data_IF_065833019876
#
_entry.id   IF_065833019876
#
_cell.length_a   1.000
_cell.length_b   1.000
_cell.length_c   1.000
_cell.angle_alpha   90.00
_cell.angle_beta   90.00
_cell.angle_gamma   90.00
#
_symmetry.space_group_name_H-M   'P 1'
#
loop_
_entity.id
_entity.type
_entity.pdbx_description
1 polymer ?
#
# COMPACT_ATOMS: atom_id res chain seq x y z
N UNK A 1 21.29 45.47 7.29
CA UNK A 1 20.10 45.14 8.31
C UNK A 1 18.67 46.07 7.16
N UNK A 2 18.06 44.62 7.51
CA UNK A 2 17.85 42.91 7.28
C UNK A 2 16.29 42.95 6.61
N UNK A 3 16.45 42.22 5.12
CA UNK A 3 16.12 42.15 4.28
C UNK A 3 15.20 40.12 4.97
N UNK A 4 14.20 40.26 5.95
CA UNK A 4 13.78 38.89 5.96
C UNK A 4 13.19 38.06 5.05
N UNK A 5 13.17 37.72 4.16
CA UNK A 5 13.07 36.67 3.24
C UNK A 5 12.22 35.55 3.97
N UNK A 6 10.85 35.86 3.92
CA UNK A 6 9.69 34.58 4.64
C UNK A 6 10.24 33.42 3.42
N UNK A 7 10.54 32.87 4.07
CA UNK A 7 10.46 31.04 3.38
C UNK A 7 9.43 30.04 3.54
N UNK A 8 9.04 30.47 2.58
CA UNK A 8 7.56 29.79 2.13
C UNK A 8 8.09 28.80 1.70
N UNK A 9 7.53 27.55 3.06
CA UNK A 9 7.78 25.99 2.66
C UNK A 9 6.46 25.96 1.92
N UNK A 10 7.06 25.50 0.56
CA UNK A 10 6.04 24.77 -1.00
C UNK A 10 5.96 23.35 -0.16
N UNK A 11 5.07 22.88 1.04
CA UNK A 11 4.58 21.38 0.72
C UNK A 11 4.05 21.02 -0.29
N UNK A 12 4.88 20.49 -1.07
CA UNK A 12 4.35 19.81 -2.40
C UNK A 12 3.67 18.67 -1.90
N UNK A 13 2.82 18.27 -1.22
CA UNK A 13 2.12 17.15 -1.01
C UNK A 13 1.30 16.90 -2.40
N UNK A 14 1.73 15.33 -2.39
CA UNK A 14 1.35 14.14 -3.24
C UNK A 14 -0.34 13.95 -3.22
N UNK A 15 -0.49 15.20 -3.96
CA UNK A 15 -1.77 14.78 -3.94
C UNK A 15 -1.69 13.28 -5.30
N UNK A 16 -1.70 12.68 -5.17
CA UNK A 16 -2.14 11.08 -5.22
C UNK A 16 -3.54 11.82 -5.61
N UNK A 17 -4.85 12.27 -6.47
CA UNK A 17 -5.59 12.37 -6.35
C UNK A 17 -6.79 11.45 -6.10
N UNK A 18 -6.50 11.31 -4.86
CA UNK A 18 -7.82 10.08 -4.65
C UNK A 18 -9.38 11.73 -5.14
N UNK A 19 -9.77 11.10 -6.00
CA UNK A 19 -11.30 11.40 -6.15
C UNK A 19 -11.88 11.10 -5.28
N UNK A 20 -12.29 12.03 -4.53
CA UNK A 20 -13.66 12.22 -4.12
C UNK A 20 -14.85 12.36 -4.85
N UNK A 21 -15.05 11.15 -5.78
CA UNK A 21 -16.94 10.58 -5.72
C UNK A 21 -17.21 10.53 -4.35
N UNK A 22 -18.35 11.59 -3.99
CA UNK A 22 -19.43 11.16 -3.03
C UNK A 22 -20.42 9.99 -3.47
N UNK A 23 -19.59 8.91 -3.59
CA UNK A 23 -20.40 7.32 -3.27
C UNK A 23 -20.54 7.19 -1.75
N UNK A 24 -22.27 7.08 -1.20
CA UNK A 24 -22.40 6.28 -0.24
C UNK A 24 -21.61 5.21 0.13
N UNK A 25 -20.82 5.22 1.77
CA UNK A 25 -19.70 4.46 1.74
C UNK A 25 -20.41 3.11 1.67
N UNK A 26 -20.48 1.90 1.04
CA UNK A 26 -20.25 0.96 0.85
C UNK A 26 -19.27 0.71 0.13
N UNK A 27 -18.31 0.55 0.63
CA UNK A 27 -16.76 0.12 0.40
C UNK A 27 -17.37 -1.38 -0.63
N UNK A 28 -16.99 -1.18 -1.91
CA UNK A 28 -17.56 -1.73 -2.70
C UNK A 28 -16.34 -2.65 -2.14
N UNK A 29 -16.62 -4.34 -2.19
CA UNK A 29 -15.85 -5.17 -2.03
C UNK A 29 -14.48 -5.44 -2.89
N UNK A 30 -13.43 -5.91 -2.27
CA UNK A 30 -12.03 -5.74 -3.11
C UNK A 30 -12.53 -7.41 -3.99
N UNK A 31 -12.17 -6.53 -5.55
CA UNK A 31 -12.60 -7.31 -6.32
C UNK A 31 -12.17 -8.55 -6.05
N UNK A 32 -12.94 -9.69 -6.25
CA UNK A 32 -12.37 -11.18 -5.13
C UNK A 32 -11.61 -12.07 -5.97
N UNK A 33 -11.76 -11.65 -7.52
CA UNK A 33 -10.73 -12.14 -8.64
C UNK A 33 -9.24 -12.24 -8.02
N UNK A 34 -8.92 -10.94 -7.53
CA UNK A 34 -7.23 -10.97 -7.26
C UNK A 34 -7.44 -11.66 -5.69
N UNK A 35 -7.99 -11.66 -4.83
CA UNK A 35 -7.78 -12.16 -3.33
C UNK A 35 -8.11 -14.23 -4.04
N UNK A 36 -8.07 -14.35 -5.04
CA UNK A 36 -7.82 -15.95 -5.61
C UNK A 36 -6.94 -16.06 -6.19
N UNK A 37 -6.27 -15.05 -6.79
CA UNK A 37 -5.22 -14.87 -7.70
C UNK A 37 -4.25 -15.51 -6.79
N UNK A 38 -3.57 -17.08 -7.52
CA UNK A 38 -2.08 -17.58 -6.98
C UNK A 38 -0.61 -16.50 -6.68
N UNK A 39 -0.92 -15.21 -7.41
CA UNK A 39 -0.27 -13.60 -7.56
C UNK A 39 -0.15 -13.35 -5.92
N UNK A 40 -1.53 -13.47 -5.82
CA UNK A 40 -1.95 -12.83 -4.35
C UNK A 40 -1.34 -13.97 -2.90
N UNK A 41 -0.83 -14.86 -3.32
CA UNK A 41 -0.07 -16.12 -2.48
C UNK A 41 1.18 -15.92 -2.21
N UNK A 42 1.87 -14.26 -2.93
CA UNK A 42 3.18 -14.05 -2.65
C UNK A 42 3.16 -13.32 -1.07
N UNK A 43 4.13 -13.88 -0.13
CA UNK A 43 4.96 -13.53 1.13
C UNK A 43 6.14 -12.47 1.52
N UNK A 44 6.84 -12.61 -0.13
CA UNK A 44 7.91 -11.60 -0.16
C UNK A 44 7.89 -11.10 -1.30
N UNK A 45 7.75 -9.88 -1.09
CA UNK A 45 7.52 -9.04 -2.40
C UNK A 45 8.60 -8.06 -2.29
N UNK A 46 9.57 -7.93 -3.30
CA UNK A 46 10.26 -6.54 -3.44
C UNK A 46 10.25 -5.90 -4.91
N UNK A 47 9.83 -4.04 -4.26
CA UNK A 47 9.62 -3.75 -5.91
C UNK A 47 10.58 -2.13 -6.22
N UNK A 48 11.33 -2.39 -7.06
CA UNK A 48 11.82 -1.05 -7.19
C UNK A 48 10.51 -0.31 -8.21
N UNK A 49 9.84 0.91 -7.96
CA UNK A 49 9.74 2.08 -9.01
C UNK A 49 10.16 3.43 -9.19
N UNK A 50 10.15 3.52 -10.10
CA UNK A 50 10.04 4.95 -10.59
C UNK A 50 9.29 5.40 -11.76
N UNK A 51 9.23 7.07 -10.85
CA UNK A 51 8.19 7.68 -12.31
C UNK A 51 9.58 8.92 -12.43
N UNK A 52 9.94 9.33 -13.53
CA UNK A 52 11.06 9.86 -13.91
C UNK A 52 10.58 11.65 -13.93
N UNK A 53 9.11 11.94 -14.41
CA UNK A 53 8.44 13.40 -14.73
C UNK A 53 8.18 13.31 -13.14
N UNK A 54 7.88 12.82 -12.38
CA UNK A 54 7.69 13.30 -10.64
C UNK A 54 9.11 13.07 -9.68
N UNK A 55 10.20 13.17 -10.41
CA UNK A 55 11.30 12.79 -9.66
C UNK A 55 11.06 11.92 -8.40
N UNK A 56 10.64 10.75 -8.55
CA UNK A 56 10.24 9.60 -7.51
C UNK A 56 10.93 8.25 -7.80
N UNK A 57 11.78 7.95 -7.24
CA UNK A 57 12.31 6.17 -7.10
C UNK A 57 12.09 5.63 -5.57
N UNK A 58 11.44 4.56 -5.33
CA UNK A 58 11.59 3.92 -4.60
C UNK A 58 12.12 2.42 -4.74
N UNK A 59 12.52 1.84 -3.45
CA UNK A 59 12.52 0.37 -2.98
C UNK A 59 11.42 0.15 -1.85
N UNK A 60 11.15 -1.17 -2.10
CA UNK A 60 9.82 -1.10 -0.69
C UNK A 60 10.25 -2.77 -0.89
N UNK A 61 10.38 -3.21 0.64
CA UNK A 61 10.01 -5.08 0.79
C UNK A 61 9.13 -5.03 1.12
N UNK A 62 8.32 -5.63 0.94
CA UNK A 62 6.84 -6.17 1.44
C UNK A 62 7.60 -8.01 2.27
N UNK A 63 6.98 -8.09 3.70
CA UNK A 63 6.79 -9.45 3.99
C UNK A 63 5.30 -9.57 4.84
N UNK A 64 5.10 -11.04 4.62
CA UNK A 64 3.67 -11.02 5.18
C UNK A 64 3.85 -12.56 5.97
N UNK A 65 3.44 -12.41 7.01
CA UNK A 65 3.75 -13.45 8.30
C UNK A 65 2.39 -13.98 7.91
N UNK A 66 2.82 -15.36 8.35
CA UNK A 66 1.34 -16.56 8.50
C UNK A 66 0.19 -15.97 8.85
N UNK A 67 -0.17 -15.05 9.87
CA UNK A 67 -1.22 -14.51 10.29
C UNK A 67 -1.45 -13.60 10.29
N UNK A 68 -1.31 -13.06 8.84
CA UNK A 68 -1.20 -11.59 8.19
C UNK A 68 -0.99 -10.51 8.06
N UNK A 69 0.07 -10.43 9.66
CA UNK A 69 0.91 -9.48 9.55
C UNK A 69 1.64 -9.23 8.74
N UNK A 70 1.61 -7.33 8.29
CA UNK A 70 2.87 -7.38 7.13
C UNK A 70 3.93 -6.05 7.46
N UNK A 71 5.19 -6.37 7.43
CA UNK A 71 6.25 -5.86 6.90
C UNK A 71 6.36 -4.87 6.06
N UNK A 72 6.64 -3.70 5.90
CA UNK A 72 7.12 -2.75 4.94
C UNK A 72 8.49 -2.00 5.54
N UNK A 73 9.58 -2.63 4.34
CA UNK A 73 11.17 -2.12 4.67
C UNK A 73 10.69 -1.19 3.54
N UNK A 74 10.93 0.38 3.38
CA UNK A 74 10.88 1.03 2.62
C UNK A 74 12.21 2.05 2.13
N UNK A 75 12.38 2.51 1.40
CA UNK A 75 13.47 3.71 0.86
C UNK A 75 12.86 4.29 -0.39
N UNK A 76 12.65 4.98 -0.62
CA UNK A 76 12.37 6.14 -1.46
C UNK A 76 13.27 7.66 -1.56
N UNK A 77 13.23 7.83 -2.81
CA UNK A 77 13.45 9.49 -2.78
C UNK A 77 12.75 10.44 -3.43
N UNK A 78 12.19 11.43 -3.25
CA UNK A 78 10.95 12.37 -3.82
C UNK A 78 11.80 13.71 -4.08
N UNK A 79 11.73 14.52 -5.06
CA UNK A 79 11.94 15.34 -4.98
C UNK A 79 13.08 16.35 -4.95
N UNK A 80 14.58 14.69 -4.37
CA UNK A 80 15.64 15.10 -3.90
C UNK A 80 15.72 14.66 -2.53
N UNK A 81 14.36 14.57 -1.99
CA UNK A 81 14.45 14.15 -0.42
C UNK A 81 14.29 12.58 -0.09
N UNK A 82 15.36 12.47 -0.03
CA UNK A 82 15.01 10.53 0.57
C UNK A 82 14.63 10.42 1.78
N UNK A 83 14.04 9.57 1.73
CA UNK A 83 13.01 8.97 3.36
C UNK A 83 13.25 7.31 3.28
N UNK A 84 14.10 6.62 4.81
CA UNK A 84 14.16 5.70 4.82
C UNK A 84 13.27 4.57 6.37
N UNK A 85 13.08 3.95 6.86
CA UNK A 85 12.59 2.92 7.72
C UNK A 85 11.14 1.55 7.52
N UNK A 86 11.01 1.37 8.16
CA UNK A 86 10.10 0.56 8.14
C UNK A 86 8.58 0.98 9.09
N UNK A 87 7.66 0.16 8.67
CA UNK A 87 5.88 0.49 8.40
C UNK A 87 6.01 -1.51 8.64
N UNK A 88 4.88 -1.65 10.06
CA UNK A 88 4.19 -2.87 9.96
C UNK A 88 2.83 -3.13 10.63
N UNK A 89 1.70 -3.10 9.52
CA UNK A 89 0.80 -3.44 10.20
C UNK A 89 0.80 -4.85 10.50
N UNK A 90 0.35 -4.52 11.88
CA UNK A 90 -0.60 -5.81 13.20
C UNK A 90 -2.23 -6.04 13.53
N UNK A 91 -2.26 -7.01 13.26
CA UNK A 91 -4.05 -7.36 13.14
C UNK A 91 -4.65 -6.46 12.26
N UNK A 92 -4.11 -6.17 11.69
CA UNK A 92 -5.07 -4.83 10.55
C UNK A 92 -5.13 -3.86 11.56
N UNK A 93 -4.91 -3.41 12.99
CA UNK A 93 -5.61 -2.47 13.95
C UNK A 93 -4.75 -1.76 14.42
N UNK A 94 -3.23 -2.08 14.24
CA UNK A 94 -2.40 -0.89 14.49
C UNK A 94 -1.19 -0.84 13.42
N UNK A 95 -1.07 0.48 13.02
CA UNK A 95 0.27 0.63 12.39
C UNK A 95 1.41 1.14 13.25
N UNK A 96 2.95 0.03 13.05
CA UNK A 96 3.79 0.79 14.11
C UNK A 96 4.79 1.09 12.67
N UNK A 97 5.39 2.08 13.46
CA UNK A 97 6.63 2.69 12.74
C UNK A 97 7.71 2.91 13.23
N UNK A 98 9.11 2.93 12.48
CA UNK A 98 10.35 2.97 12.69
C UNK A 98 11.19 3.56 12.03
N UNK A 99 11.92 4.33 12.37
CA UNK A 99 12.91 5.82 11.48
C UNK A 99 12.33 6.22 10.30
N UNK A 100 10.86 6.00 10.28
CA UNK A 100 10.47 6.44 9.10
C UNK A 100 9.69 8.14 9.80
N UNK A 101 10.09 8.87 8.69
CA UNK A 101 9.43 10.39 9.49
C UNK A 101 7.51 10.60 8.57
N UNK A 102 6.71 10.56 9.62
CA UNK A 102 5.32 10.74 9.46
C UNK A 102 4.57 12.12 9.94
N UNK A 103 4.10 12.29 8.84
CA UNK A 103 3.08 13.11 8.72
C UNK A 103 2.05 13.10 9.53
N UNK A 104 1.52 14.10 10.26
CA UNK A 104 0.51 14.10 11.53
C UNK A 104 -1.06 13.80 10.82
N UNK A 105 -1.52 12.61 10.88
CA UNK A 105 -2.93 11.97 10.75
C UNK A 105 -2.91 12.21 9.16
N UNK A 106 -1.73 11.75 8.75
CA UNK A 106 -1.27 10.76 7.08
C UNK A 106 -0.32 9.69 7.42
N UNK A 107 -0.19 9.29 8.76
CA UNK A 107 0.52 7.87 9.08
C UNK A 107 0.34 6.51 8.29
N UNK A 108 -1.21 6.29 8.20
CA UNK A 108 -1.71 5.76 6.96
C UNK A 108 -1.45 5.78 5.47
N UNK A 109 -1.11 6.80 5.02
CA UNK A 109 -0.88 6.84 3.69
C UNK A 109 0.50 6.54 3.05
N UNK A 110 1.60 6.65 4.54
CA UNK A 110 2.94 6.29 4.34
C UNK A 110 2.76 4.82 4.16
N UNK A 111 2.00 4.13 4.29
CA UNK A 111 1.65 2.11 4.21
C UNK A 111 0.81 2.26 3.34
N UNK A 112 -0.57 3.04 2.83
CA UNK A 112 -1.12 2.92 1.82
C UNK A 112 -0.75 2.90 0.27
N UNK A 113 -0.02 4.07 0.08
CA UNK A 113 0.94 3.88 -1.16
C UNK A 113 1.65 3.01 -1.60
N UNK A 114 2.78 2.39 -0.76
CA UNK A 114 3.52 1.34 -1.04
C UNK A 114 2.37 0.23 -1.46
N UNK A 115 1.71 -0.10 -0.63
CA UNK A 115 0.45 -1.52 -0.57
C UNK A 115 -0.35 -1.14 -1.92
N UNK A 116 -0.77 -0.08 -2.34
CA UNK A 116 -1.64 0.32 -3.54
C UNK A 116 -1.03 0.15 -5.40
N UNK A 117 0.51 0.59 -4.62
CA UNK A 117 1.62 -0.28 -5.98
C UNK A 117 1.47 -1.63 -5.85
N UNK A 118 1.97 -2.19 -4.60
CA UNK A 118 1.87 -3.99 -4.79
C UNK A 118 0.27 -4.22 -5.21
N UNK A 119 -0.58 -4.64 -5.11
CA UNK A 119 -2.14 -4.50 -5.61
C UNK A 119 -1.68 -4.22 -6.95
N UNK A 120 -1.57 -3.03 -7.57
CA UNK A 120 -1.31 -2.91 -8.96
C UNK A 120 -0.59 -4.12 -9.72
N UNK A 121 0.73 -3.90 -9.33
CA UNK A 121 1.48 -5.50 -9.33
C UNK A 121 1.14 -6.52 -9.81
N UNK A 122 0.32 -6.93 -8.77
CA UNK A 122 -0.16 -8.19 -8.61
C UNK A 122 -1.20 -8.17 -9.74
N UNK A 123 -2.13 -7.56 -10.06
CA UNK A 123 -3.02 -7.03 -10.95
C UNK A 123 -2.71 -7.56 -12.31
N UNK A 124 -1.52 -6.46 -12.85
CA UNK A 124 -1.02 -6.13 -13.86
C UNK A 124 -0.24 -7.83 -14.60
N UNK A 125 0.81 -8.75 -13.61
CA UNK A 125 1.10 -9.89 -13.39
C UNK A 125 -0.30 -11.15 -13.80
N UNK A 126 -1.25 -10.47 -12.97
CA UNK A 126 -2.50 -11.33 -13.18
C UNK A 126 -3.13 -11.74 -14.77
N UNK A 127 -3.56 -9.75 -15.38
CA UNK A 127 -3.55 -10.13 -16.75
C UNK A 127 -2.79 -10.54 -17.63
N UNK A 128 -1.03 -10.45 -17.23
CA UNK A 128 -0.56 -10.88 -18.10
C UNK A 128 -0.20 -12.23 -18.30
N UNK A 129 -0.37 -12.72 -16.83
CA UNK A 129 0.26 -14.56 -16.57
C UNK A 129 -0.75 -15.25 -16.03
N UNK A 130 -2.60 -14.98 -16.34
CA UNK A 130 -3.12 -15.53 -15.73
C UNK A 130 -2.90 -17.14 -14.88
N UNK A 131 -2.45 -18.06 -15.38
CA UNK A 131 -1.77 -19.07 -15.41
C UNK A 131 -1.45 -19.10 -14.10
N UNK A 132 -0.33 -18.03 -13.43
CA UNK A 132 0.00 -17.87 -12.49
C UNK A 132 1.38 -17.71 -12.02
N UNK A 133 2.20 -17.81 -11.04
CA UNK A 133 3.70 -17.89 -11.39
C UNK A 133 4.30 -19.03 -11.47
N UNK A 134 3.67 -20.07 -11.07
CA UNK A 134 4.44 -21.51 -11.18
C UNK A 134 4.14 -22.01 -12.61
N UNK A 135 3.43 -21.23 -13.73
CA UNK A 135 3.89 -21.00 -14.99
C UNK A 135 5.05 -20.71 -15.47
N UNK A 136 5.55 -19.73 -15.06
CA UNK A 136 6.85 -18.72 -16.06
C UNK A 136 8.19 -20.12 -15.46
N UNK A 137 8.43 -20.90 -16.60
CA UNK A 137 9.69 -21.59 -16.42
C UNK A 137 11.00 -21.40 -17.13
N UNK A 138 10.89 -20.01 -18.06
CA UNK A 138 11.75 -19.07 -18.61
C UNK A 138 11.50 -18.04 -18.61
N UNK A 139 12.33 -16.97 -19.37
CA UNK A 139 12.18 -15.50 -19.49
C UNK A 139 11.31 -15.76 -20.65
N UNK A 140 10.20 -14.27 -20.69
CA UNK A 140 8.59 -14.31 -21.43
C UNK A 140 8.51 -12.99 -21.39
N UNK A 141 8.64 -12.25 -22.28
CA UNK A 141 7.68 -10.67 -22.73
C UNK A 141 6.15 -10.48 -21.92
N UNK A 142 6.59 -9.59 -21.18
CA UNK A 142 4.55 -8.89 -21.15
C UNK A 142 4.27 -7.96 -21.96
N UNK A 143 3.21 -8.25 -22.68
CA UNK A 143 2.77 -7.39 -23.39
C UNK A 143 1.25 -7.44 -22.91
N UNK A 144 0.36 -6.75 -22.46
CA UNK A 144 -1.06 -6.74 -21.86
C UNK A 144 -1.71 -5.44 -21.78
N UNK A 145 -2.62 -5.21 -21.98
CA UNK A 145 -3.51 -4.04 -22.32
C UNK A 145 -5.24 -3.78 -22.11
N UNK A 146 -5.48 -2.52 -21.89
CA UNK A 146 -6.95 -3.04 -21.36
C UNK A 146 -7.36 -1.15 -21.99
N UNK A 147 -8.59 -1.19 -23.02
CA UNK A 147 -9.28 0.13 -23.37
C UNK A 147 -10.28 0.42 -22.61
N UNK A 148 -10.92 0.10 -21.94
CA UNK A 148 -12.29 0.35 -21.64
C UNK A 148 -12.46 0.61 -20.03
N UNK A 149 -11.47 -0.50 -19.28
CA UNK A 149 -11.76 -0.65 -17.90
C UNK A 149 -10.47 -0.30 -17.00
N UNK A 150 -10.85 0.10 -15.88
CA UNK A 150 -9.79 0.50 -14.88
C UNK A 150 -8.80 -0.16 -14.12
N UNK A 151 -7.69 -0.02 -13.83
CA UNK A 151 -7.31 -1.03 -12.93
C UNK A 151 -7.62 -0.61 -11.53
N UNK A 152 -8.59 -0.84 -10.62
CA UNK A 152 -8.80 -0.86 -9.57
C UNK A 152 -8.27 -1.36 -8.24
N UNK A 153 -7.26 -0.88 -7.40
CA UNK A 153 -6.94 -1.30 -6.33
C UNK A 153 -7.36 -0.88 -5.25
N UNK A 154 -7.38 -1.24 -3.85
CA UNK A 154 -7.46 -1.28 -2.18
C UNK A 154 -6.31 -1.80 -1.50
N UNK A 155 -6.80 -0.99 -0.55
CA UNK A 155 -6.08 -1.21 0.96
C UNK A 155 -7.16 -1.28 1.49
N UNK A 156 -6.60 -1.34 3.09
CA UNK A 156 -7.36 -0.77 4.21
C UNK A 156 -8.05 0.28 4.54
N UNK A 157 -7.07 1.67 4.19
CA UNK A 157 -7.80 2.62 4.42
C UNK A 157 -7.19 3.54 3.21
N UNK A 158 -7.32 3.04 1.93
CA UNK A 158 -7.74 3.81 0.75
C UNK A 158 -7.85 3.05 -0.91
N UNK A 159 -8.14 3.61 -1.42
CA UNK A 159 -8.81 3.09 -3.15
C UNK A 159 -7.25 3.78 -3.79
N UNK A 160 -7.46 2.92 -4.97
CA UNK A 160 -6.80 3.53 -6.06
C UNK A 160 -7.10 3.18 -7.62
N UNK A 161 -7.09 3.68 -8.66
CA UNK A 161 -7.69 4.05 -9.62
C UNK A 161 -7.00 4.01 -10.70
N UNK A 162 -6.16 3.58 -11.60
CA UNK A 162 -5.44 4.12 -12.95
C UNK A 162 -6.21 3.55 -14.34
N UNK A 163 -6.95 4.16 -14.66
CA UNK A 163 -7.66 4.92 -15.76
C UNK A 163 -7.42 4.25 -16.92
N UNK A 164 -8.28 3.55 -17.90
CA UNK A 164 -7.68 2.97 -19.36
C UNK A 164 -8.14 4.20 -20.03
N UNK A 165 -7.43 3.84 -21.43
CA UNK A 165 -6.46 2.62 -21.92
C UNK A 165 -5.57 2.45 -20.94
N UNK A 166 -5.27 1.83 -20.82
CA UNK A 166 -3.48 0.93 -19.85
C UNK A 166 -2.83 0.22 -20.72
N UNK A 167 -2.14 0.19 -20.50
CA UNK A 167 -0.88 -0.90 -21.03
C UNK A 167 0.20 -1.02 -19.82
N UNK A 168 0.62 -2.18 -19.59
CA UNK A 168 1.62 -2.95 -19.48
C UNK A 168 2.74 -3.46 -20.09
N UNK A 169 4.06 -2.93 -20.54
CA UNK A 169 5.02 -4.28 -21.63
C UNK A 169 6.19 -4.42 -20.67
N UNK A 170 6.94 -5.25 -20.87
CA UNK A 170 8.16 -5.52 -20.22
C UNK A 170 8.50 -7.12 -19.95
N UNK A 171 9.60 -7.71 -19.05
CA UNK A 171 10.04 -9.24 -19.20
C UNK A 171 9.49 -9.99 -17.60
N UNK A 172 9.00 -10.88 -17.79
CA UNK A 172 9.35 -11.73 -16.89
C UNK A 172 9.91 -12.98 -17.12
N UNK A 173 10.59 -14.00 -15.94
CA UNK A 173 11.57 -14.81 -15.63
C UNK A 173 11.61 -15.57 -14.06
N UNK A 174 11.83 -17.46 -14.71
CA UNK A 174 12.12 -17.74 -12.85
C UNK A 174 13.48 -17.13 -12.42
N UNK A 175 13.17 -16.67 -10.81
CA UNK A 175 14.45 -16.31 -10.20
C UNK A 175 14.76 -17.75 -9.70
N UNK A 176 15.91 -17.19 -8.38
CA UNK A 176 16.79 -18.19 -7.25
C UNK A 176 15.45 -18.66 -6.50
N UNK A 177 15.10 -20.25 -5.73
CA UNK A 177 14.51 -20.29 -4.83
C UNK A 177 13.28 -20.07 -5.34
N UNK A 178 12.68 -19.90 -6.18
CA UNK A 178 10.84 -20.22 -6.51
C UNK A 178 10.52 -19.18 -6.66
N UNK A 179 11.80 -17.71 -7.07
CA UNK A 179 11.11 -16.84 -7.11
C UNK A 179 10.45 -16.40 -8.61
N UNK A 180 10.06 -15.10 -8.94
CA UNK A 180 9.67 -15.02 -10.24
C UNK A 180 10.19 -13.39 -10.15
N UNK A 181 11.21 -12.98 -11.30
CA UNK A 181 11.40 -11.31 -11.19
C UNK A 181 10.84 -10.83 -12.82
N UNK A 182 10.72 -9.86 -12.33
CA UNK A 182 9.59 -8.86 -13.55
C UNK A 182 10.30 -7.67 -13.57
N UNK A 183 10.44 -7.24 -15.11
CA UNK A 183 10.65 -5.58 -15.34
C UNK A 183 9.47 -5.00 -16.25
N UNK A 184 8.83 -4.08 -15.42
CA UNK A 184 7.71 -3.67 -16.08
C UNK A 184 7.10 -2.20 -16.40
N UNK A 185 7.38 -1.89 -17.45
CA UNK A 185 6.58 -0.44 -17.85
C UNK A 185 5.17 -0.02 -17.97
N UNK A 186 4.68 0.52 -16.99
CA UNK A 186 3.16 0.62 -17.02
C UNK A 186 2.73 2.05 -17.63
N UNK A 187 1.90 1.85 -18.47
CA UNK A 187 1.38 3.04 -18.99
C UNK A 187 -0.09 3.46 -18.32
N UNK A 188 -1.11 4.56 -18.03
CA UNK A 188 -2.50 4.59 -18.03
C UNK A 188 -3.04 6.11 -18.29
N UNK A 189 -3.78 5.85 -18.97
CA UNK A 189 -4.74 7.14 -18.83
C UNK A 189 -4.54 8.20 -17.59
N UNK A 190 -4.27 9.78 -18.12
CA UNK A 190 -4.33 10.50 -16.85
C UNK A 190 -6.29 11.34 -16.79
N UNK A 191 -6.87 11.39 -15.83
CA UNK A 191 -7.82 12.30 -15.56
C UNK A 191 -8.28 13.36 -16.18
N UNK A 192 -7.40 14.27 -16.63
CA UNK A 192 -7.21 15.18 -17.34
C UNK A 192 -6.70 14.70 -19.11
N UNK A 193 -7.62 15.15 -19.77
CA UNK A 193 -7.51 14.76 -21.21
C UNK A 193 -6.61 15.26 -21.78
N UNK A 194 -6.29 16.79 -20.99
CA UNK A 194 -4.81 17.27 -21.52
C UNK A 194 -3.19 17.13 -20.58
N UNK A 195 -3.53 16.03 -19.37
CA UNK A 195 -2.78 15.60 -18.90
C UNK A 195 -1.79 14.41 -19.78
N UNK A 196 -0.38 14.58 -19.45
CA UNK A 196 0.30 13.69 -19.52
C UNK A 196 0.14 12.74 -19.45
N UNK A 197 -0.10 11.28 -19.71
CA UNK A 197 -0.30 10.27 -19.27
C UNK A 197 0.49 9.68 -18.25
N UNK A 198 -0.30 8.85 -16.92
CA UNK A 198 0.62 8.13 -16.14
C UNK A 198 1.60 7.23 -16.22
N UNK A 199 2.86 7.49 -15.88
CA UNK A 199 4.11 6.69 -16.71
C UNK A 199 4.35 6.38 -15.29
N UNK A 200 4.84 4.66 -15.18
CA UNK A 200 5.96 4.32 -14.05
C UNK A 200 6.67 3.21 -14.30
N UNK A 201 7.90 2.64 -14.46
CA UNK A 201 8.78 1.38 -14.54
C UNK A 201 8.70 1.25 -13.02
N UNK A 202 8.66 -0.45 -13.03
CA UNK A 202 8.20 -1.14 -12.05
C UNK A 202 9.43 -2.29 -12.09
N UNK A 203 10.01 -2.79 -11.30
CA UNK A 203 11.27 -4.03 -11.21
C UNK A 203 11.44 -4.63 -10.36
N UNK A 204 10.36 -5.69 -10.29
CA UNK A 204 10.53 -6.29 -8.31
C UNK A 204 10.84 -8.36 -8.93
N UNK A 205 10.62 -8.31 -8.03
CA UNK A 205 11.12 -10.19 -7.30
C UNK A 205 9.94 -10.00 -6.01
N UNK A 206 8.85 -11.79 -6.73
CA UNK A 206 7.56 -11.85 -6.03
C UNK A 206 8.06 -13.15 -5.71
N UNK A 207 7.78 -13.62 -4.81
CA UNK A 207 7.99 -15.15 -3.82
C UNK A 207 7.08 -15.69 -3.00
N UNK A 208 6.71 -17.17 -2.75
CA UNK A 208 5.93 -17.38 -2.37
C UNK A 208 6.33 -18.07 -0.90
N UNK A 209 7.04 -17.94 0.03
CA UNK A 209 7.92 -18.54 0.39
C UNK A 209 7.33 -19.31 1.64
N UNK A 210 8.14 -20.54 1.65
CA UNK A 210 7.63 -21.61 2.76
C UNK A 210 8.79 -22.04 3.93
N UNK A 211 8.77 -21.60 4.97
CA UNK A 211 7.88 -21.07 5.99
C UNK A 211 7.69 -19.43 5.76
N UNK A 212 6.21 -18.33 6.12
CA UNK A 212 6.37 -17.10 5.73
C UNK A 212 7.13 -16.73 7.04
N UNK A 213 7.23 -15.21 6.54
CA UNK A 213 8.46 -14.61 8.12
C UNK A 213 7.27 -14.82 9.07
N UNK A 214 8.20 -14.76 10.23
CA UNK A 214 7.75 -15.19 11.72
C UNK A 214 7.68 -13.74 12.45
N UNK A 215 6.91 -13.42 12.83
CA UNK A 215 6.59 -12.09 13.81
C UNK A 215 6.50 -12.69 15.44
N UNK A 216 7.21 -13.26 16.01
CA UNK A 216 6.72 -13.95 17.36
C UNK A 216 6.28 -12.94 18.18
N UNK A 217 5.43 -13.32 18.69
CA UNK A 217 4.45 -12.21 20.17
C UNK A 217 5.66 -11.66 20.92
N UNK A 218 6.78 -12.33 21.28
CA UNK A 218 7.89 -12.21 21.96
C UNK A 218 8.98 -10.77 21.36
N UNK A 219 8.64 -10.92 19.74
CA UNK A 219 9.67 -9.49 19.27
C UNK A 219 9.78 -8.43 19.91
N UNK A 220 10.85 -7.82 20.06
CA UNK A 220 10.30 -6.36 21.20
C UNK A 220 10.34 -5.38 19.70
N UNK A 221 9.30 -4.55 20.36
CA UNK A 221 9.26 -3.20 20.00
C UNK A 221 9.98 -1.85 20.06
N UNK A 222 11.22 -1.71 20.85
CA UNK A 222 12.12 -0.91 20.99
C UNK A 222 12.02 0.19 19.89
N UNK A 223 12.02 1.39 19.97
CA UNK A 223 12.29 2.05 18.75
C UNK A 223 10.98 2.74 17.56
N UNK A 224 9.96 1.32 17.79
CA UNK A 224 8.70 1.58 17.10
C UNK A 224 7.49 2.37 17.58
N UNK A 225 6.85 3.24 17.02
CA UNK A 225 5.94 4.35 17.03
C UNK A 225 4.27 3.42 16.67
N UNK A 226 3.79 3.21 17.59
CA UNK A 226 2.98 2.42 17.45
C UNK A 226 1.07 3.40 17.05
N UNK A 227 0.80 3.07 16.46
CA UNK A 227 -0.75 4.10 15.76
C UNK A 227 -1.82 3.08 15.61
N UNK A 228 -3.06 3.32 16.69
CA UNK A 228 -4.09 2.62 16.22
C UNK A 228 -5.03 2.50 15.17
N UNK A 229 -5.12 1.80 14.33
CA UNK A 229 -6.39 2.57 13.22
C UNK A 229 -7.57 2.51 13.86
N UNK A 230 -7.92 3.15 13.00
CA UNK A 230 -9.59 4.32 14.09
C UNK A 230 -10.50 4.50 12.58
N UNK A 231 -11.67 4.43 12.49
CA UNK A 231 -12.87 5.17 12.06
C UNK A 231 -12.59 6.66 12.48
N UNK A 232 -12.81 7.55 11.52
CA UNK A 232 -12.76 8.97 11.59
C UNK A 232 -13.89 9.46 10.87
N UNK A 233 -14.28 10.69 11.35
CA UNK A 233 -15.61 11.21 10.41
C UNK A 233 -15.27 12.60 10.48
N UNK A 234 -14.85 12.92 9.32
CA UNK A 234 -14.52 14.60 8.47
C UNK A 234 -15.21 15.38 8.12
N UNK A 235 -16.00 16.53 8.74
CA UNK A 235 -16.26 17.18 8.31
C UNK A 235 -16.18 17.49 7.01
N UNK A 236 -17.29 17.75 6.07
CA UNK A 236 -16.59 18.35 4.46
C UNK A 236 -17.99 18.92 4.02
N UNK A 237 -18.34 20.47 4.73
CA UNK A 237 -19.69 21.08 4.49
C UNK A 237 -20.30 20.87 5.14
N UNK A 238 -21.21 20.63 4.08
CA UNK A 238 -22.63 20.20 4.95
C UNK A 238 -23.16 18.35 4.87
N UNK A 239 -21.42 17.36 4.16
CA UNK A 239 -21.71 16.50 4.50
C UNK A 239 -20.37 15.89 5.97
N UNK A 240 -20.55 14.48 6.08
CA UNK A 240 -19.52 13.97 7.06
C UNK A 240 -18.98 12.60 6.25
N UNK A 241 -17.79 12.83 5.99
CA UNK A 241 -17.06 11.94 5.13
C UNK A 241 -16.65 10.68 6.59
N UNK A 242 -16.68 9.52 6.28
CA UNK A 242 -16.56 8.47 7.17
C UNK A 242 -15.21 7.84 6.63
N UNK A 243 -14.14 7.50 7.31
CA UNK A 243 -12.72 6.81 6.71
C UNK A 243 -11.90 6.17 8.16
N UNK A 244 -11.02 6.15 7.26
CA UNK A 244 -10.10 5.32 8.65
C UNK A 244 -8.51 6.54 8.76
N UNK A 245 -8.45 6.75 10.02
CA UNK A 245 -7.61 7.57 10.22
C UNK A 245 -6.23 6.76 11.84
N UNK A 246 -5.55 7.39 12.66
CA UNK A 246 -4.54 6.91 13.51
C UNK A 246 -5.31 7.59 14.60
N UNK A 247 -4.93 6.72 15.53
CA UNK A 247 -4.50 7.46 16.99
C UNK A 247 -3.39 8.42 17.00
N UNK A 248 -3.03 9.39 18.03
CA UNK A 248 -1.97 9.17 18.53
C UNK A 248 -0.73 8.24 18.60
N UNK A 249 0.38 8.63 18.67
CA UNK A 249 1.24 7.67 18.92
C UNK A 249 1.39 6.70 20.63
N UNK A 250 1.35 6.00 20.29
CA UNK A 250 1.33 4.92 22.06
C UNK A 250 2.64 4.11 21.55
N UNK A 251 3.48 3.42 22.29
CA UNK A 251 4.36 2.53 23.08
C UNK A 251 3.86 1.02 23.01
N UNK A 252 4.30 0.43 22.81
CA UNK A 252 4.12 -1.48 23.20
C UNK A 252 5.64 -1.97 23.46
N UNK A 253 5.26 -2.96 24.11
CA UNK A 253 6.62 -3.59 24.78
C UNK A 253 7.43 -4.54 23.70
N UNK A 254 6.23 -5.34 22.79
CA UNK A 254 5.89 -6.46 21.86
C UNK A 254 5.08 -6.66 20.96
N UNK A 255 5.28 -7.87 20.20
CA UNK A 255 3.87 -7.64 19.31
C UNK A 255 2.76 -8.68 19.70
N UNK A 256 3.06 -9.02 20.59
CA UNK A 256 2.10 -10.12 21.11
C UNK A 256 1.04 -8.96 22.56
N UNK A 257 1.54 -8.03 22.69
CA UNK A 257 1.22 -6.71 23.43
C UNK A 257 -0.08 -6.48 22.45
N UNK A 258 0.69 -5.91 21.32
CA UNK A 258 -0.24 -5.11 20.20
C UNK A 258 -1.44 -6.21 19.95
N UNK A 259 -1.10 -7.38 19.61
CA UNK A 259 -1.98 -7.92 19.35
C UNK A 259 -3.72 -8.17 20.24
N UNK A 260 -2.91 -8.39 21.64
CA UNK A 260 -4.23 -8.30 22.18
C UNK A 260 -4.68 -7.86 22.97
N UNK A 261 -4.10 -6.26 22.42
CA UNK A 261 -4.45 -4.81 22.83
C UNK A 261 -5.58 -4.52 21.28
N UNK A 262 -5.53 -5.62 20.26
CA UNK A 262 -6.40 -4.76 19.01
C UNK A 262 -7.25 -5.91 19.10
N UNK A 263 -7.61 -7.09 20.14
CA UNK A 263 -8.37 -8.39 20.17
C UNK A 263 -9.53 -7.18 21.10
N UNK A 264 -8.60 -6.80 22.49
CA UNK A 264 -9.53 -5.85 23.03
C UNK A 264 -10.60 -4.82 22.61
N UNK A 265 -10.08 -3.71 22.00
CA UNK A 265 -10.75 -2.98 21.36
C UNK A 265 -11.73 -3.80 20.36
N UNK A 266 -11.61 -4.64 19.75
CA UNK A 266 -12.60 -5.64 19.18
C UNK A 266 -14.02 -5.87 19.68
N UNK A 267 -13.57 -6.44 20.84
CA UNK A 267 -14.38 -6.42 21.65
C UNK A 267 -15.16 -5.59 22.34
N UNK A 268 -14.54 -5.05 22.53
CA UNK A 268 -15.25 -3.58 23.45
C UNK A 268 -15.99 -2.83 22.15
N UNK A 269 -15.90 -2.79 21.03
CA UNK A 269 -16.62 -2.32 19.65
C UNK A 269 -17.89 -3.23 19.57
N UNK A 270 -17.61 -4.84 19.70
CA UNK A 270 -18.92 -5.45 19.55
C UNK A 270 -19.69 -5.74 20.65
N UNK A 271 -19.28 -5.21 21.99
CA UNK A 271 -20.37 -5.02 23.18
C UNK A 271 -20.48 -4.07 22.90
N UNK A 272 -20.43 -2.78 22.64
CA UNK A 272 -21.74 -1.62 22.21
C UNK A 272 -22.35 -1.13 21.44
N UNK A 273 -22.04 -2.03 20.39
CA UNK A 273 -22.55 -1.94 19.21
C UNK A 273 -23.95 -2.79 19.78
N UNK A 274 -23.86 -4.22 21.21
CA UNK A 274 -24.68 -4.99 21.60
C UNK A 274 -25.82 -4.16 22.19
N UNK A 275 -25.59 -3.15 22.77
CA UNK A 275 -26.16 -2.26 23.77
C UNK A 275 -26.73 -1.27 23.14
N UNK A 276 -26.66 -0.75 21.98
CA UNK A 276 -27.48 0.11 21.04
C UNK A 276 -28.72 -0.11 20.42
N UNK A 277 -28.70 -1.28 20.03
CA UNK A 277 -29.54 -2.32 19.40
C UNK A 277 -30.80 -3.18 19.98
N UNK A 278 -30.85 -3.29 21.15
CA UNK A 278 -31.81 -3.69 22.56
C UNK A 278 -32.56 -2.47 23.68
#
# INVERSE_FOLDING_TARGET
>A
MDCRLKTTLVGISFALAATLAAAQSRQPPADPAVASSEWAKGNRVLLGVTQERLGFSAQWRFQRSGNGDIVLDLEETRAGQARAGALMLVANGVLLARDVPLERGRELDSFNGPLLMLQLVLRLLERAVPAGPASIKREMPIDAAEHDRAVKVSTIGADGEFLAPWRVTGQIGPGADGQVRFELQFVSANRSPRGAPYETRIVGIWQNASPPVQLPDTMPLRGWRGFRIKTVVTARGAMNAVGLGTSAAMAFANIGEVRRRVADWTDQGARRARWQCG
#
